data_IF_887360216110
#
_entry.id   IF_887360216110
#
_cell.length_a   1.000
_cell.length_b   1.000
_cell.length_c   1.000
_cell.angle_alpha   90.00
_cell.angle_beta   90.00
_cell.angle_gamma   90.00
#
_symmetry.space_group_name_H-M   'P 1'
#
loop_
_entity.id
_entity.type
_entity.pdbx_description
1 polymer ?
#
# COMPACT_ATOMS: atom_id res chain seq x y z
N UNK A 1 -15.59 -5.69 -5.83
CA UNK A 1 -14.37 -4.88 -4.88
C UNK A 1 -13.09 -5.95 -5.05
N UNK A 2 -11.87 -5.01 -4.94
CA UNK A 2 -11.08 -6.37 -5.05
C UNK A 2 -9.80 -6.07 -3.90
N UNK A 3 -9.63 -7.25 -3.21
CA UNK A 3 -8.75 -6.87 -1.64
C UNK A 3 -7.35 -7.50 -2.46
N UNK A 4 -6.41 -6.12 -1.99
CA UNK A 4 -5.15 -6.52 -2.26
C UNK A 4 -3.90 -6.53 -1.24
N UNK A 5 -3.41 -7.87 -1.14
CA UNK A 5 -2.65 -7.35 0.08
C UNK A 5 -1.33 -7.48 -0.21
N UNK A 6 -0.58 -6.61 0.24
CA UNK A 6 1.49 -6.47 0.16
C UNK A 6 1.96 -7.09 1.13
N UNK A 7 2.86 -7.98 0.97
CA UNK A 7 4.00 -7.31 1.69
C UNK A 7 5.45 -6.52 1.44
N UNK A 8 5.52 -6.02 2.58
CA UNK A 8 6.55 -4.38 2.86
C UNK A 8 7.24 -5.09 3.79
N UNK A 9 8.36 -4.84 3.40
CA UNK A 9 9.59 -4.81 3.95
C UNK A 9 10.21 -3.91 4.79
N UNK A 10 10.63 -3.42 5.85
CA UNK A 10 11.17 -2.35 6.09
C UNK A 10 10.23 -1.45 7.07
N UNK A 11 8.85 -1.42 6.78
CA UNK A 11 8.07 -0.55 7.38
C UNK A 11 8.24 -0.84 9.00
N UNK A 12 8.57 0.24 9.71
CA UNK A 12 8.89 0.46 10.83
C UNK A 12 7.91 0.92 11.75
N UNK A 13 7.06 2.03 11.23
CA UNK A 13 6.55 2.66 12.44
C UNK A 13 5.09 3.62 11.46
N UNK A 14 4.24 4.32 12.57
CA UNK A 14 3.28 4.48 11.93
C UNK A 14 3.46 5.39 10.98
N UNK A 15 4.07 6.10 10.44
CA UNK A 15 4.98 7.48 9.64
C UNK A 15 4.74 7.03 8.87
N UNK A 16 5.27 5.66 8.13
CA UNK A 16 5.98 4.56 7.32
C UNK A 16 4.49 3.85 6.59
N UNK A 17 3.47 3.78 7.80
CA UNK A 17 2.53 3.52 7.59
C UNK A 17 1.58 4.46 6.40
N UNK A 18 1.28 5.41 7.55
CA UNK A 18 0.56 6.84 6.63
C UNK A 18 1.25 7.03 5.62
N UNK A 19 2.67 7.20 5.25
CA UNK A 19 3.10 7.61 3.73
C UNK A 19 3.11 6.65 2.67
N UNK A 20 2.86 5.37 2.79
CA UNK A 20 2.19 4.71 2.19
C UNK A 20 1.30 4.50 1.90
N UNK A 21 -0.11 4.92 2.41
CA UNK A 21 -1.25 4.97 2.47
C UNK A 21 -1.65 5.82 1.42
N UNK A 22 -0.52 7.09 1.65
CA UNK A 22 -0.91 8.18 0.76
C UNK A 22 -0.29 8.43 -0.59
N UNK A 23 0.85 7.34 -0.75
CA UNK A 23 1.40 7.25 -2.01
C UNK A 23 0.44 6.48 -2.89
N UNK A 24 -0.03 5.19 -1.88
CA UNK A 24 -1.36 4.49 -3.29
C UNK A 24 -2.36 5.43 -3.61
N UNK A 25 -2.98 6.28 -2.28
CA UNK A 25 -4.05 7.01 -3.10
C UNK A 25 -4.00 8.01 -3.93
N UNK A 26 -2.55 8.39 -3.91
CA UNK A 26 -1.87 9.71 -5.08
C UNK A 26 -1.83 8.84 -6.48
N UNK A 27 -1.57 7.74 -6.65
CA UNK A 27 -1.06 7.23 -7.38
C UNK A 27 -1.90 5.72 -8.01
N UNK A 28 -3.34 5.95 -7.49
CA UNK A 28 -4.40 4.67 -7.58
C UNK A 28 -5.78 4.69 -6.96
N UNK A 29 -6.38 4.95 -8.08
CA UNK A 29 -8.03 4.92 -7.59
C UNK A 29 -8.29 3.88 -6.50
N UNK A 30 -8.29 3.96 -5.15
CA UNK A 30 -8.44 2.89 -4.77
C UNK A 30 -9.73 3.40 -3.80
N UNK A 31 -10.48 2.38 -3.14
CA UNK A 31 -11.13 2.85 -1.99
C UNK A 31 -10.66 2.84 -0.41
N UNK A 32 -10.27 2.16 -0.15
CA UNK A 32 -9.40 2.17 1.11
C UNK A 32 -8.20 1.38 0.90
N UNK A 33 -7.13 1.86 1.70
CA UNK A 33 -6.07 1.31 1.89
C UNK A 33 -5.68 1.52 3.57
N UNK A 34 -5.44 0.06 3.74
CA UNK A 34 -4.82 0.25 5.14
C UNK A 34 -3.62 -0.74 5.46
N UNK A 35 -2.25 -0.22 6.25
CA UNK A 35 -1.07 -0.55 5.98
C UNK A 35 -0.68 -1.01 7.41
N UNK A 36 -0.13 -1.84 7.94
CA UNK A 36 0.08 -2.56 9.66
C UNK A 36 1.47 -3.04 9.30
N UNK A 37 2.66 -2.10 10.23
CA UNK A 37 4.28 -1.98 10.58
C UNK A 37 4.56 -3.41 11.44
N UNK A 38 3.75 -3.38 12.01
CA UNK A 38 3.72 -5.06 12.59
C UNK A 38 3.91 -6.61 12.09
N UNK A 39 2.40 -6.37 11.07
CA UNK A 39 2.14 -7.15 10.26
C UNK A 39 3.20 -7.21 8.83
N UNK A 40 3.68 -6.19 8.86
CA UNK A 40 5.02 -6.04 7.82
C UNK A 40 4.06 -5.66 5.94
N UNK A 41 2.68 -5.39 6.49
CA UNK A 41 1.65 -5.85 5.23
C UNK A 41 0.45 -4.33 5.16
N UNK A 42 0.54 -4.35 3.92
CA UNK A 42 -0.60 -3.31 3.10
C UNK A 42 -1.51 -3.87 2.79
N UNK A 43 -3.36 -3.27 3.27
CA UNK A 43 -4.40 -4.01 2.52
C UNK A 43 -4.86 -2.92 1.72
N UNK A 44 -5.31 -3.35 0.31
CA UNK A 44 -5.89 -2.00 -0.39
C UNK A 44 -7.13 -2.71 -0.96
N UNK A 45 -8.37 -2.17 -0.95
CA UNK A 45 -9.31 -1.85 -1.70
C UNK A 45 -9.39 -1.33 -2.78
N UNK A 46 -9.99 -1.80 -3.90
CA UNK A 46 -10.15 -1.24 -5.34
C UNK A 46 -11.89 -1.86 -6.07
N UNK A 47 -12.13 -1.14 -6.59
CA UNK A 47 -13.12 -1.84 -8.00
C UNK A 47 -12.47 -2.14 -8.58
N UNK A 48 -11.61 -1.90 -9.11
CA UNK A 48 -10.64 -2.81 -10.29
C UNK A 48 -9.28 -3.30 -9.87
N UNK A 49 -8.83 -4.33 -10.96
CA UNK A 49 -7.64 -5.00 -10.03
C UNK A 49 -6.36 -4.11 -10.51
N UNK A 50 -5.30 -3.71 -9.50
CA UNK A 50 -4.46 -3.16 -9.41
C UNK A 50 -2.87 -3.81 -10.00
N UNK A 51 -1.93 -2.97 -10.90
CA UNK A 51 -0.95 -3.48 -11.27
C UNK A 51 -0.14 -3.45 -10.31
N UNK A 52 0.40 -4.75 -9.44
CA UNK A 52 1.19 -5.34 -7.98
C UNK A 52 2.36 -4.61 -9.01
N UNK A 53 2.90 -4.86 -10.02
CA UNK A 53 4.43 -4.27 -10.04
C UNK A 53 4.55 -2.95 -9.91
N UNK A 54 3.70 -2.05 -10.82
CA UNK A 54 3.42 -0.61 -9.79
C UNK A 54 2.96 -0.02 -8.62
N UNK A 55 2.31 -1.15 -8.12
CA UNK A 55 2.12 -1.15 -6.52
C UNK A 55 3.47 -1.03 -5.71
N UNK A 56 4.54 -1.81 -6.41
CA UNK A 56 5.49 -2.17 -5.52
C UNK A 56 6.76 -1.29 -5.82
N UNK A 57 6.44 -0.95 -6.99
CA UNK A 57 7.61 0.59 -7.37
C UNK A 57 7.26 1.65 -6.68
N UNK A 58 5.97 2.16 -6.49
CA UNK A 58 5.14 2.85 -5.82
C UNK A 58 6.06 2.78 -4.20
N UNK A 59 5.62 1.86 -3.47
CA UNK A 59 5.97 1.75 -2.33
C UNK A 59 7.74 1.42 -2.15
N UNK A 60 8.71 0.96 -2.94
CA UNK A 60 10.09 1.19 -3.06
C UNK A 60 9.97 2.65 -3.06
N UNK A 61 9.66 3.26 -3.68
CA UNK A 61 9.77 4.66 -3.75
C UNK A 61 9.61 5.91 -2.53
N UNK A 62 8.72 5.26 -1.55
CA UNK A 62 8.41 5.61 -0.19
C UNK A 62 9.87 5.50 0.90
N UNK A 63 10.38 4.18 0.59
CA UNK A 63 11.82 3.79 1.69
C UNK A 63 12.83 4.29 1.29
#
# INVERSE_FOLDING_TARGET
>A
MIKTVLKIDGMMCGHCEAHVNNEIRNNFNVKKVSSSHSKGETEIISENPLDEAKLTDVISGTG
#
